data_IF_890447277649
#
_entry.id   IF_890447277649
#
_cell.length_a   1.000
_cell.length_b   1.000
_cell.length_c   1.000
_cell.angle_alpha   90.00
_cell.angle_beta   90.00
_cell.angle_gamma   90.00
#
_symmetry.space_group_name_H-M   'P 1'
#
loop_
_entity.id
_entity.type
_entity.pdbx_description
1 polymer ?
#
# COMPACT_ATOMS: atom_id res chain seq x y z
N UNK A 1 38.07 43.94 -23.04
CA UNK A 1 36.41 44.62 -22.54
C UNK A 1 35.93 42.92 -23.07
N UNK A 2 36.04 42.24 -22.10
CA UNK A 2 34.20 42.54 -21.03
C UNK A 2 33.03 42.29 -22.13
N UNK A 3 32.09 41.62 -22.41
CA UNK A 3 32.01 40.11 -20.84
C UNK A 3 31.21 39.52 -21.76
N UNK A 4 30.94 38.37 -21.52
CA UNK A 4 29.95 37.25 -21.07
C UNK A 4 28.59 37.02 -21.77
N UNK A 5 28.30 36.56 -22.46
CA UNK A 5 26.84 35.71 -23.26
C UNK A 5 26.83 34.35 -23.36
N UNK A 6 27.58 33.80 -22.64
CA UNK A 6 27.66 32.32 -22.41
C UNK A 6 26.74 31.46 -21.13
N UNK A 7 25.78 32.19 -20.25
CA UNK A 7 24.97 31.70 -19.07
C UNK A 7 23.63 31.10 -19.55
N UNK A 8 23.10 31.26 -21.01
CA UNK A 8 21.31 30.93 -20.77
C UNK A 8 21.65 29.81 -21.74
N UNK A 9 22.03 29.03 -22.38
CA UNK A 9 22.13 27.78 -22.99
C UNK A 9 22.24 26.77 -21.91
N UNK A 10 23.21 27.03 -21.22
CA UNK A 10 23.50 25.54 -20.30
C UNK A 10 22.47 25.97 -19.07
N UNK A 11 21.83 26.68 -18.74
CA UNK A 11 20.54 26.55 -17.67
C UNK A 11 19.18 25.91 -18.47
N UNK A 12 19.02 26.02 -19.95
CA UNK A 12 18.21 25.38 -20.70
C UNK A 12 18.06 23.93 -20.38
N UNK A 13 19.60 23.22 -20.68
CA UNK A 13 19.50 22.10 -20.19
C UNK A 13 19.68 21.10 -19.24
N UNK A 14 19.78 22.06 -17.87
CA UNK A 14 19.59 21.68 -16.28
C UNK A 14 18.30 21.15 -16.37
N UNK A 15 17.21 22.22 -17.14
CA UNK A 15 15.38 21.73 -16.98
C UNK A 15 14.90 20.59 -17.55
N UNK A 16 15.93 20.02 -18.13
CA UNK A 16 15.27 18.45 -18.68
C UNK A 16 15.69 17.55 -18.29
N UNK A 17 16.22 17.13 -17.26
CA UNK A 17 16.47 16.17 -16.11
C UNK A 17 15.66 15.85 -15.10
N UNK A 18 14.50 16.72 -14.81
CA UNK A 18 12.95 16.47 -13.69
C UNK A 18 12.47 15.55 -14.02
N UNK A 19 13.12 13.77 -13.82
CA UNK A 19 11.92 13.17 -13.98
C UNK A 19 11.97 12.51 -12.94
N UNK A 20 10.31 12.96 -12.62
CA UNK A 20 9.87 12.23 -10.80
C UNK A 20 10.37 10.67 -10.72
N UNK A 21 10.36 10.65 -9.54
CA UNK A 21 10.75 9.04 -9.57
C UNK A 21 9.64 8.43 -9.37
N UNK A 22 9.42 7.23 -10.34
CA UNK A 22 8.81 6.32 -10.57
C UNK A 22 8.68 5.56 -8.94
N UNK A 23 7.98 6.09 -8.15
CA UNK A 23 7.49 5.97 -6.78
C UNK A 23 6.39 4.91 -6.68
N UNK A 24 6.21 3.56 -6.44
CA UNK A 24 5.01 2.30 -6.26
C UNK A 24 3.68 3.68 -5.59
N UNK A 25 2.34 3.55 -6.14
CA UNK A 25 1.62 4.33 -5.44
C UNK A 25 0.80 3.76 -4.48
N UNK A 26 0.66 4.69 -3.13
CA UNK A 26 0.48 3.73 -2.01
C UNK A 26 -1.10 4.05 -2.05
N UNK A 27 -2.07 2.91 -2.02
CA UNK A 27 -3.59 3.24 -2.28
C UNK A 27 -4.34 2.15 -1.01
N UNK A 28 -4.32 3.26 -0.36
CA UNK A 28 -5.52 2.90 1.07
C UNK A 28 -6.63 2.53 0.98
N UNK A 29 -7.22 0.82 0.74
CA UNK A 29 -8.68 0.70 0.74
C UNK A 29 -8.99 -0.01 1.55
N UNK A 30 -10.60 0.94 1.63
CA UNK A 30 -11.56 -0.02 2.80
C UNK A 30 -11.96 -1.72 2.34
N UNK A 31 -11.64 -2.43 3.18
CA UNK A 31 -11.85 -4.16 3.10
C UNK A 31 -13.09 -3.97 3.80
N UNK A 32 -14.10 -5.32 3.79
CA UNK A 32 -15.05 -5.60 4.26
C UNK A 32 -14.74 -6.87 4.69
N UNK A 33 -15.29 -7.17 5.82
CA UNK A 33 -15.69 -8.67 6.44
C UNK A 33 -16.82 -9.51 6.09
N UNK A 34 -16.53 -10.05 5.53
CA UNK A 34 -17.79 -11.33 4.72
C UNK A 34 -18.40 -12.08 5.42
N UNK A 35 -16.98 -12.93 5.92
CA UNK A 35 -17.14 -14.48 6.95
C UNK A 35 -16.10 -14.20 7.92
N UNK A 36 -17.01 -14.76 8.96
CA UNK A 36 -16.12 -15.35 10.33
C UNK A 36 -16.49 -16.65 10.76
N UNK A 37 -15.33 -17.51 10.90
CA UNK A 37 -15.71 -18.50 11.29
C UNK A 37 -14.82 -18.63 12.59
N UNK A 38 -15.04 -18.65 13.55
CA UNK A 38 -14.30 -18.71 14.94
C UNK A 38 -14.06 -19.94 15.29
N UNK A 39 -12.78 -20.81 16.13
CA UNK A 39 -12.67 -21.68 16.55
C UNK A 39 -12.09 -21.91 18.04
N UNK A 40 -11.62 -23.09 18.39
CA UNK A 40 -11.12 -23.37 19.86
C UNK A 40 -10.00 -22.19 20.40
N UNK A 41 -9.16 -22.01 19.30
CA UNK A 41 -8.14 -21.33 18.84
C UNK A 41 -7.98 -20.51 18.16
N UNK A 42 -8.48 -19.60 17.86
CA UNK A 42 -8.85 -18.13 16.98
C UNK A 42 -9.91 -18.13 16.33
N UNK A 43 -9.60 -17.07 14.84
CA UNK A 43 -10.66 -16.86 14.12
C UNK A 43 -10.00 -16.98 12.74
N UNK A 44 -10.74 -17.22 11.33
CA UNK A 44 -10.91 -17.06 10.52
C UNK A 44 -11.29 -16.01 9.69
N UNK A 45 -11.12 -14.85 9.44
CA UNK A 45 -12.14 -13.93 8.64
C UNK A 45 -11.43 -13.87 7.42
N UNK A 46 -12.52 -13.72 6.95
CA UNK A 46 -12.78 -13.36 4.74
C UNK A 46 -12.94 -11.95 4.82
N UNK A 47 -12.27 -11.37 4.25
CA UNK A 47 -12.54 -10.08 3.39
C UNK A 47 -12.33 -10.05 2.25
N UNK A 48 -13.17 -8.65 1.55
CA UNK A 48 -13.62 -8.52 0.39
C UNK A 48 -13.02 -7.15 0.31
N UNK A 49 -12.68 -6.36 -0.77
CA UNK A 49 -12.28 -4.98 -1.22
C UNK A 49 -12.32 -4.95 -2.53
N UNK A 50 -12.73 -3.70 -3.45
CA UNK A 50 -12.43 -3.47 -4.77
C UNK A 50 -11.94 -2.33 -4.48
N UNK A 51 -11.04 -2.04 -5.96
CA UNK A 51 -9.71 -1.17 -5.88
C UNK A 51 -9.40 -0.90 -6.97
N UNK A 52 -9.73 0.70 -7.81
CA UNK A 52 -9.62 1.23 -9.08
C UNK A 52 -7.58 0.92 -8.85
N UNK A 53 -7.27 0.48 -10.25
CA UNK A 53 -5.87 0.15 -10.12
C UNK A 53 -5.19 1.33 -11.97
N UNK A 54 -4.40 1.70 -11.54
CA UNK A 54 -3.50 2.74 -12.48
C UNK A 54 -2.74 2.09 -13.05
N UNK A 55 -2.82 2.14 -14.42
CA UNK A 55 -1.05 1.59 -15.10
C UNK A 55 0.06 1.66 -14.24
N UNK A 56 0.77 0.56 -13.83
CA UNK A 56 1.74 0.74 -12.83
C UNK A 56 2.03 -0.17 -11.92
N UNK A 57 2.89 0.34 -10.91
CA UNK A 57 3.11 -0.29 -9.74
C UNK A 57 2.04 0.25 -8.56
N UNK A 58 1.32 -0.62 -8.12
CA UNK A 58 0.32 0.52 -7.00
C UNK A 58 0.83 -0.72 -5.66
N UNK A 59 0.49 -0.27 -4.35
CA UNK A 59 1.18 -0.86 -3.39
C UNK A 59 -0.32 -0.42 -2.51
N UNK A 60 -1.17 -1.50 -2.38
CA UNK A 60 -2.32 -1.69 -1.76
C UNK A 60 -2.70 -1.70 -0.09
N UNK A 61 -2.98 -1.27 0.37
CA UNK A 61 -2.42 -0.71 2.34
C UNK A 61 -4.49 -1.12 2.20
N UNK A 62 -4.46 -2.42 3.72
CA UNK A 62 -5.51 -2.68 3.66
C UNK A 62 -6.01 -2.06 4.96
N UNK A 63 -5.89 -2.13 6.07
CA UNK A 63 -6.12 -1.31 7.62
C UNK A 63 -6.99 -2.12 8.37
N UNK A 64 -6.71 -1.58 9.78
CA UNK A 64 -8.12 -2.32 10.39
C UNK A 64 -7.87 -4.03 10.34
N UNK A 65 -6.55 -4.48 10.35
CA UNK A 65 -6.42 -5.98 10.59
C UNK A 65 -5.79 -6.20 12.20
N UNK A 66 -6.36 -7.53 12.17
CA UNK A 66 -5.37 -7.70 13.85
C UNK A 66 -4.15 -7.82 13.91
N UNK A 67 -3.53 -7.27 15.10
CA UNK A 67 -2.19 -7.33 15.12
C UNK A 67 -1.79 -8.76 15.62
N UNK A 68 -2.47 -9.57 16.07
CA UNK A 68 -2.20 -11.06 16.72
C UNK A 68 -2.66 -11.76 15.44
N UNK A 69 -2.94 -11.50 14.22
CA UNK A 69 -2.41 -11.97 12.94
C UNK A 69 -1.40 -13.07 12.59
N UNK A 70 -1.38 -14.35 12.48
CA UNK A 70 -0.68 -15.31 11.72
C UNK A 70 0.25 -15.25 10.34
N UNK A 71 1.20 -14.37 10.29
CA UNK A 71 1.61 -13.88 9.09
C UNK A 71 1.94 -15.21 7.85
N UNK A 72 1.83 -16.48 8.40
CA UNK A 72 1.72 -17.64 7.39
C UNK A 72 0.38 -17.90 7.00
N UNK A 73 -0.65 -17.26 7.40
CA UNK A 73 -1.96 -17.63 7.02
C UNK A 73 -2.56 -16.73 6.19
N UNK A 74 -2.03 -15.82 5.91
CA UNK A 74 -2.78 -14.56 4.86
C UNK A 74 -2.73 -15.11 3.30
N UNK A 75 -3.68 -15.50 3.04
CA UNK A 75 -4.30 -15.79 1.80
C UNK A 75 -4.53 -14.73 0.79
N UNK A 76 -4.22 -14.37 -0.27
CA UNK A 76 -5.15 -13.11 -1.18
C UNK A 76 -5.54 -14.28 -2.71
N UNK A 77 -6.56 -13.78 -3.09
CA UNK A 77 -6.95 -14.00 -4.10
C UNK A 77 -7.25 -12.42 -4.54
N UNK A 78 -7.44 -12.41 -5.86
CA UNK A 78 -8.03 -11.39 -6.65
C UNK A 78 -8.53 -11.73 -8.38
N UNK A 79 -9.30 -10.89 -8.69
CA UNK A 79 -9.88 -10.80 -10.14
C UNK A 79 -9.94 -10.09 -10.38
N UNK A 80 -9.08 -9.77 -12.26
CA UNK A 80 -8.69 -8.42 -13.23
C UNK A 80 -7.42 -8.81 -13.70
N UNK A 81 -6.93 -7.70 -14.39
CA UNK A 81 -6.04 -7.63 -15.25
C UNK A 81 -4.51 -7.00 -14.05
N UNK A 82 -4.23 -7.85 -13.24
CA UNK A 82 -3.01 -7.39 -12.73
C UNK A 82 -2.58 -9.12 -11.88
N UNK A 83 -0.92 -8.54 -11.30
CA UNK A 83 -0.18 -9.88 -11.10
C UNK A 83 0.26 -9.08 -9.53
N UNK A 84 0.14 -9.66 -8.87
CA UNK A 84 0.74 -9.71 -7.20
C UNK A 84 1.69 -10.45 -7.30
N UNK A 85 2.41 -9.05 -7.10
CA UNK A 85 4.02 -8.91 -6.37
C UNK A 85 4.63 -9.34 -5.44
N UNK A 86 4.13 -9.03 -4.26
CA UNK A 86 4.08 -9.47 -2.84
C UNK A 86 3.09 -9.36 -2.40
N UNK A 87 3.10 -9.85 -1.05
CA UNK A 87 2.03 -9.70 0.36
C UNK A 87 2.94 -9.36 1.12
N UNK A 88 3.11 -8.34 1.98
CA UNK A 88 3.61 -7.91 3.64
C UNK A 88 2.28 -7.61 4.59
N UNK A 89 2.62 -7.72 5.73
CA UNK A 89 2.03 -7.27 7.00
C UNK A 89 3.24 -6.33 7.50
N UNK A 90 2.65 -5.41 7.84
CA UNK A 90 2.93 -3.78 8.87
C UNK A 90 2.62 -4.08 10.14
N UNK A 91 3.22 -3.73 10.95
CA UNK A 91 2.43 -3.31 12.23
C UNK A 91 2.54 -1.76 12.64
N UNK A 92 1.47 -1.07 12.21
CA UNK A 92 1.39 0.61 12.52
C UNK A 92 1.84 0.88 14.53
N UNK A 93 2.99 1.08 14.82
CA UNK A 93 2.73 1.27 16.27
C UNK A 93 2.51 2.80 16.54
N UNK A 94 2.72 3.49 15.75
CA UNK A 94 2.46 5.13 15.64
C UNK A 94 0.62 5.05 15.88
N UNK A 95 0.19 4.31 14.95
CA UNK A 95 -1.01 4.74 15.50
C UNK A 95 -1.95 3.79 16.26
N UNK A 96 -2.60 4.81 17.63
CA UNK A 96 -3.15 4.11 18.53
C UNK A 96 -4.42 2.89 18.37
N UNK A 97 -3.89 1.55 18.24
CA UNK A 97 -5.14 0.83 17.77
C UNK A 97 -6.72 0.88 18.94
N UNK A 98 -7.22 1.46 18.49
CA UNK A 98 -8.48 0.91 19.49
C UNK A 98 -8.75 -0.46 19.68
N UNK A 99 -8.31 -0.67 21.20
CA UNK A 99 -8.55 -2.15 22.21
C UNK A 99 -10.07 -2.20 21.97
N UNK A 100 -10.74 -3.26 20.81
CA UNK A 100 -11.72 -3.46 21.36
C UNK A 100 -11.90 -4.65 22.37
N UNK A 101 -12.84 -4.09 23.46
CA UNK A 101 -12.35 -5.10 24.69
C UNK A 101 -13.05 -6.32 23.99
N UNK A 102 -12.32 -7.70 23.95
CA UNK A 102 -12.24 -8.53 24.01
C UNK A 102 -13.06 -9.29 25.47
N UNK A 103 -14.11 -9.97 25.40
CA UNK A 103 -14.87 -10.59 26.25
C UNK A 103 -14.24 -11.73 26.64
N UNK A 104 -13.11 -11.87 27.68
CA UNK A 104 -12.82 -12.78 28.19
C UNK A 104 -13.70 -13.84 28.38
#
# INVERSE_FOLDING_TARGET
MKTLSLPLSLVFCISLFSFPPAQAQQQPVPSKIEKVTVFLKGAQIARSAEAKLPAGRTELIFKDISPNLDKQSIQLKGEGAFTILSVSHQLNYLQEQAKRAEIA
#
